data_IF_911975363838
#
_entry.id   IF_911975363838
#
_cell.length_a   1.000
_cell.length_b   1.000
_cell.length_c   1.000
_cell.angle_alpha   90.00
_cell.angle_beta   90.00
_cell.angle_gamma   90.00
#
_symmetry.space_group_name_H-M   'P 1'
#
loop_
_entity.id
_entity.type
_entity.pdbx_description
1 polymer ?
#
# COMPACT_ATOMS: atom_id res chain seq x y z
N UNK A 1 18.62 42.17 37.82
CA UNK A 1 17.21 41.42 37.24
C UNK A 1 17.10 41.02 35.72
N UNK A 2 17.43 40.39 35.29
CA UNK A 2 17.94 39.68 33.48
C UNK A 2 17.48 38.36 33.36
N UNK A 3 16.36 38.33 32.69
CA UNK A 3 15.40 36.96 32.30
C UNK A 3 16.37 35.88 31.19
N UNK A 4 16.56 34.75 31.74
CA UNK A 4 17.82 33.54 31.83
C UNK A 4 16.42 32.82 30.64
N UNK A 5 16.53 33.57 29.18
CA UNK A 5 15.82 33.08 28.35
C UNK A 5 16.57 33.60 26.99
N UNK A 6 17.29 33.05 26.21
CA UNK A 6 18.16 32.35 24.82
C UNK A 6 19.26 31.62 25.00
N UNK A 7 18.61 30.26 25.03
CA UNK A 7 19.90 29.30 24.57
C UNK A 7 19.13 29.10 23.28
N UNK A 8 20.76 29.67 22.54
CA UNK A 8 21.53 29.42 21.31
C UNK A 8 21.75 28.41 20.97
N UNK A 9 21.45 27.33 20.95
CA UNK A 9 21.55 25.99 20.48
C UNK A 9 20.80 24.74 20.51
N UNK A 10 19.74 25.29 20.51
CA UNK A 10 18.28 24.30 19.80
C UNK A 10 18.92 23.65 18.32
N UNK A 11 19.87 23.08 17.84
CA UNK A 11 20.31 22.09 16.92
C UNK A 11 19.12 21.77 16.36
N UNK A 12 18.29 22.18 15.36
CA UNK A 12 17.49 22.05 14.41
C UNK A 12 18.19 20.27 14.12
N UNK A 13 17.93 19.42 15.06
CA UNK A 13 18.22 18.00 14.76
C UNK A 13 17.36 17.86 13.25
N UNK A 14 17.85 17.84 12.09
CA UNK A 14 17.44 17.43 11.03
C UNK A 14 16.34 16.55 11.18
N UNK A 15 14.69 17.17 10.37
CA UNK A 15 13.56 15.93 9.87
C UNK A 15 14.56 15.61 9.24
N UNK A 16 15.33 14.07 8.79
CA UNK A 16 15.20 13.26 7.82
C UNK A 16 13.83 13.08 7.66
N UNK A 17 13.48 13.26 6.56
CA UNK A 17 12.41 12.95 5.28
C UNK A 17 12.70 11.99 5.16
N UNK A 18 12.39 10.63 5.78
CA UNK A 18 12.65 9.01 4.75
C UNK A 18 11.73 9.61 3.94
N UNK A 19 12.88 10.04 2.87
CA UNK A 19 12.16 9.55 1.61
C UNK A 19 11.43 8.24 1.12
N UNK A 20 10.47 8.15 1.53
CA UNK A 20 9.67 6.75 1.30
C UNK A 20 10.49 6.32 -0.07
N UNK A 21 10.96 5.21 -0.32
CA UNK A 21 11.54 4.98 -1.90
C UNK A 21 10.41 4.38 -2.11
N UNK A 22 9.65 5.19 -3.48
CA UNK A 22 8.65 4.96 -3.88
C UNK A 22 8.29 3.78 -4.85
N UNK A 23 8.62 2.87 -4.33
CA UNK A 23 8.44 1.58 -5.56
C UNK A 23 7.59 1.39 -6.11
N UNK A 24 7.73 1.65 -7.31
CA UNK A 24 6.44 1.26 -8.24
C UNK A 24 6.50 -0.42 -8.18
N UNK A 25 4.94 -0.36 -7.71
CA UNK A 25 4.93 -1.77 -7.95
C UNK A 25 3.09 -1.92 -8.23
N UNK A 26 3.49 -3.13 -9.36
CA UNK A 26 2.18 -3.06 -10.43
C UNK A 26 1.60 -4.51 -9.79
N UNK A 27 0.53 -4.58 -8.83
CA UNK A 27 0.01 -6.17 -8.47
C UNK A 27 -0.97 -6.18 -8.94
N UNK A 28 -1.04 -7.45 -9.82
CA UNK A 28 -2.03 -7.81 -10.69
C UNK A 28 -3.08 -8.95 -9.70
N UNK A 29 -4.27 -8.45 -9.52
CA UNK A 29 -5.86 -9.13 -8.67
C UNK A 29 -6.01 -10.55 -9.85
N UNK A 30 -6.10 -11.63 -9.50
CA UNK A 30 -6.85 -12.51 -10.55
C UNK A 30 -7.94 -13.22 -9.68
N UNK A 31 -9.28 -13.62 -9.68
CA UNK A 31 -10.22 -14.03 -8.99
C UNK A 31 -9.71 -15.55 -10.02
N UNK A 32 -10.12 -16.48 -8.95
CA UNK A 32 -9.76 -18.27 -10.04
C UNK A 32 -11.18 -18.08 -10.25
N UNK A 33 -11.59 -19.09 -11.07
CA UNK A 33 -13.12 -19.47 -12.08
C UNK A 33 -13.73 -20.56 -11.09
N UNK A 34 -12.92 -21.14 -10.94
CA UNK A 34 -13.45 -22.89 -10.28
C UNK A 34 -13.61 -23.00 -8.84
N UNK A 35 -12.31 -22.04 -8.15
CA UNK A 35 -12.29 -21.94 -6.67
C UNK A 35 -12.52 -20.61 -6.38
N UNK A 36 -12.85 -20.34 -5.01
CA UNK A 36 -13.49 -18.74 -5.05
C UNK A 36 -12.31 -18.46 -3.75
N UNK A 37 -11.57 -18.00 -4.50
CA UNK A 37 -10.05 -17.18 -4.07
C UNK A 37 -9.60 -15.91 -4.95
N UNK A 38 -8.80 -15.14 -4.56
CA UNK A 38 -8.01 -14.12 -5.75
C UNK A 38 -6.84 -14.25 -5.51
N UNK A 39 -5.98 -14.09 -6.31
CA UNK A 39 -4.31 -14.34 -6.06
C UNK A 39 -3.99 -12.97 -6.31
N UNK A 40 -3.28 -12.26 -5.79
CA UNK A 40 -2.44 -11.32 -5.75
C UNK A 40 -0.80 -11.71 -6.13
N UNK A 41 -0.32 -10.99 -7.36
CA UNK A 41 0.77 -11.23 -8.48
C UNK A 41 1.32 -10.26 -8.92
N UNK A 42 2.95 -10.02 -8.57
CA UNK A 42 3.63 -8.74 -8.90
C UNK A 42 3.41 -8.62 -10.34
N UNK A 43 3.19 -7.97 -11.35
CA UNK A 43 3.09 -7.97 -12.55
C UNK A 43 4.97 -8.22 -13.18
N UNK A 44 5.67 -7.18 -12.38
CA UNK A 44 7.15 -7.19 -13.14
C UNK A 44 7.58 -8.92 -13.07
N UNK A 45 7.62 -9.48 -12.15
CA UNK A 45 8.50 -11.28 -11.83
C UNK A 45 7.84 -11.91 -11.79
N UNK A 46 6.05 -11.94 -11.67
CA UNK A 46 5.46 -12.88 -11.99
C UNK A 46 5.30 -13.72 -10.29
N UNK A 47 5.71 -12.80 -8.89
CA UNK A 47 5.82 -13.33 -8.48
C UNK A 47 4.46 -13.88 -7.09
N UNK A 48 3.89 -14.71 -6.44
CA UNK A 48 2.59 -14.33 -5.68
C UNK A 48 2.96 -13.71 -4.93
N UNK A 49 2.16 -12.64 -4.19
CA UNK A 49 2.21 -11.47 -3.48
C UNK A 49 1.47 -12.07 -2.28
N UNK A 50 0.16 -13.00 -2.77
CA UNK A 50 -0.55 -13.89 -2.04
C UNK A 50 -1.73 -14.07 -2.34
N UNK A 51 -2.61 -15.14 -1.97
CA UNK A 51 -3.93 -15.73 -2.13
C UNK A 51 -4.93 -15.28 -1.10
N UNK A 52 -5.89 -14.78 -1.38
CA UNK A 52 -7.36 -14.77 -0.13
C UNK A 52 -8.15 -15.70 -0.39
N UNK A 53 -9.00 -16.27 1.03
CA UNK A 53 -10.49 -17.24 0.05
C UNK A 53 -11.28 -15.87 0.26
N UNK A 54 -12.40 -16.28 -0.38
CA UNK A 54 -13.45 -14.91 -1.11
C UNK A 54 -14.89 -15.71 -0.69
N UNK A 55 -15.75 -15.39 -0.53
CA UNK A 55 -17.14 -16.03 -0.17
C UNK A 55 -18.16 -16.96 -1.80
N UNK A 56 -17.32 -16.32 -2.92
CA UNK A 56 -17.78 -17.03 -4.17
C UNK A 56 -17.21 -16.15 -5.27
N UNK A 57 -17.25 -16.46 -6.60
CA UNK A 57 -17.15 -16.01 -7.93
C UNK A 57 -17.24 -14.35 -7.36
N UNK A 58 -16.26 -13.99 -8.06
CA UNK A 58 -16.69 -12.57 -8.13
C UNK A 58 -15.82 -11.71 -8.71
N UNK A 59 -16.46 -10.88 -9.29
CA UNK A 59 -16.44 -9.63 -10.36
C UNK A 59 -15.07 -8.45 -9.40
N UNK A 60 -14.20 -7.90 -9.57
CA UNK A 60 -12.81 -7.36 -9.31
C UNK A 60 -12.99 -5.86 -9.90
N UNK A 61 -13.42 -5.05 -8.88
CA UNK A 61 -13.11 -3.61 -9.06
C UNK A 61 -12.20 -2.71 -8.58
N UNK A 62 -11.45 -2.55 -9.31
CA UNK A 62 -10.35 -1.27 -8.98
C UNK A 62 -10.96 0.13 -8.35
N UNK A 63 -10.26 0.35 -7.28
CA UNK A 63 -10.55 1.67 -6.55
C UNK A 63 -10.28 3.13 -7.41
N UNK A 64 -10.60 3.90 -7.68
CA UNK A 64 -9.73 5.40 -8.68
C UNK A 64 -8.39 5.46 -8.44
N UNK A 65 -8.17 5.23 -6.93
CA UNK A 65 -7.25 5.32 -6.40
C UNK A 65 -6.18 4.49 -6.32
N UNK A 66 -6.48 3.27 -7.02
CA UNK A 66 -5.76 2.10 -7.07
C UNK A 66 -5.08 1.51 -5.96
N UNK A 67 -5.66 2.05 -4.57
CA UNK A 67 -5.00 1.33 -3.11
C UNK A 67 -6.43 0.65 -2.44
N UNK A 68 -7.24 0.48 -3.29
CA UNK A 68 -7.98 -1.24 -3.02
C UNK A 68 -8.81 -1.48 -4.39
N UNK A 69 -9.07 -2.88 -3.99
CA UNK A 69 -10.00 -3.69 -4.91
C UNK A 69 -11.20 -4.16 -4.30
N UNK A 70 -12.23 -4.15 -4.93
CA UNK A 70 -13.15 -4.41 -4.15
C UNK A 70 -13.93 -5.79 -5.31
N UNK A 71 -14.51 -6.66 -3.87
CA UNK A 71 -15.16 -7.58 -4.32
C UNK A 71 -16.90 -7.54 -4.56
N UNK A 72 -17.07 -7.94 -6.24
CA UNK A 72 -18.42 -7.40 -6.24
C UNK A 72 -19.50 -6.38 -5.99
N UNK A 73 -18.73 -4.75 -6.41
CA UNK A 73 -19.12 -3.46 -5.92
C UNK A 73 -20.23 -3.39 -6.32
N UNK A 74 -21.59 -3.18 -5.48
CA UNK A 74 -22.93 -2.72 -5.89
C UNK A 74 -22.76 -0.74 -6.05
#
# INVERSE_FOLDING_TARGET
MQPLWTNPAAKLAGISEASADEKEAWPLYVSDHAAPTVTAIDAIDGKTIGTFPVKGLATLYRSASGKAVCLDCS
#
